data_IF_465513937510
#
_entry.id   IF_465513937510
#
_cell.length_a   1.000
_cell.length_b   1.000
_cell.length_c   1.000
_cell.angle_alpha   90.00
_cell.angle_beta   90.00
_cell.angle_gamma   90.00
#
_symmetry.space_group_name_H-M   'P 1'
#
loop_
_entity.id
_entity.type
_entity.pdbx_description
1 polymer ?
#
# COMPACT_ATOMS: atom_id res chain seq x y z
N UNK A 1 -6.90 -4.21 7.95
CA UNK A 1 -5.82 -4.82 6.79
C UNK A 1 -6.62 -6.35 6.37
N UNK A 2 -5.86 -6.84 5.99
CA UNK A 2 -6.20 -8.57 5.62
C UNK A 2 -5.28 -9.49 6.64
N UNK A 3 -4.56 -9.34 7.73
CA UNK A 3 -3.35 -9.35 8.42
C UNK A 3 -3.36 -8.75 10.22
N UNK A 4 -3.78 -7.72 9.49
CA UNK A 4 -3.68 -7.04 11.09
C UNK A 4 -4.75 -5.95 11.15
N UNK A 5 -5.63 -4.93 12.07
CA UNK A 5 -6.26 -4.55 12.68
C UNK A 5 -5.38 -3.22 13.28
N UNK A 6 -5.85 -2.37 13.18
CA UNK A 6 -5.07 -0.72 13.70
C UNK A 6 -5.90 0.20 13.60
N UNK A 7 -5.82 0.88 15.23
CA UNK A 7 -6.08 1.76 15.55
C UNK A 7 -5.19 3.06 16.08
N UNK A 8 -5.78 4.02 14.93
CA UNK A 8 -4.58 5.37 14.83
C UNK A 8 -5.40 6.50 15.54
N UNK A 9 -4.76 7.12 16.69
CA UNK A 9 -5.51 8.62 16.77
C UNK A 9 -3.84 9.73 17.07
N UNK A 10 -4.10 11.23 17.22
CA UNK A 10 -3.40 11.53 18.22
C UNK A 10 -3.95 12.85 18.80
N UNK A 11 -3.34 13.86 19.51
CA UNK A 11 -3.84 14.63 20.65
C UNK A 11 -2.77 15.64 21.06
N UNK A 12 -2.86 16.56 21.42
CA UNK A 12 -2.00 17.92 21.81
C UNK A 12 -1.37 17.21 23.09
N UNK A 13 -0.16 17.56 23.42
CA UNK A 13 0.25 16.88 24.61
C UNK A 13 -0.22 16.95 25.97
N UNK A 14 -1.13 17.95 26.11
CA UNK A 14 -1.72 18.67 27.10
C UNK A 14 -3.04 17.68 27.15
N UNK A 15 -3.53 16.72 26.24
CA UNK A 15 -4.49 15.79 26.55
C UNK A 15 -4.53 14.39 26.62
N UNK A 16 -3.01 14.32 26.59
CA UNK A 16 -2.30 12.71 26.37
C UNK A 16 -3.03 11.75 26.96
N UNK A 17 -3.28 12.29 28.30
CA UNK A 17 -4.25 11.37 29.39
C UNK A 17 -5.49 10.98 28.69
N UNK A 18 -6.08 12.05 27.79
CA UNK A 18 -7.79 11.89 27.64
C UNK A 18 -7.44 10.99 26.16
N UNK A 19 -6.37 10.71 25.31
CA UNK A 19 -5.98 10.14 24.59
C UNK A 19 -6.21 8.35 25.21
N UNK A 20 -4.98 8.34 26.36
CA UNK A 20 -4.90 6.98 26.81
C UNK A 20 -6.34 6.54 27.48
N UNK A 21 -6.81 7.46 27.52
CA UNK A 21 -8.26 6.79 28.02
C UNK A 21 -9.15 6.54 27.18
N UNK A 22 -9.22 7.47 26.25
CA UNK A 22 -9.79 6.74 24.89
C UNK A 22 -9.47 5.53 24.23
N UNK A 23 -8.34 4.97 24.53
CA UNK A 23 -7.60 3.67 23.98
C UNK A 23 -8.24 2.97 24.86
N UNK A 24 -8.03 3.11 26.48
CA UNK A 24 -9.05 2.23 27.18
C UNK A 24 -10.05 1.84 27.07
N UNK A 25 -11.18 3.39 26.70
CA UNK A 25 -12.42 2.67 26.15
C UNK A 25 -12.72 1.72 25.21
N UNK A 26 -12.12 2.39 24.24
CA UNK A 26 -11.99 1.47 23.11
C UNK A 26 -12.39 -0.03 22.79
N UNK A 27 -11.50 -0.15 23.86
CA UNK A 27 -10.92 -1.49 23.98
C UNK A 27 -11.84 -2.57 25.32
N UNK A 28 -12.13 -1.52 26.27
CA UNK A 28 -12.92 -2.54 27.58
C UNK A 28 -14.14 -2.49 27.62
N UNK A 29 -14.61 -1.20 27.11
CA UNK A 29 -16.35 -0.39 26.87
C UNK A 29 -16.36 0.36 25.90
N UNK A 30 -16.40 0.07 24.61
CA UNK A 30 -16.97 0.66 23.22
C UNK A 30 -18.35 0.98 23.13
N UNK A 31 -18.59 1.73 23.07
CA UNK A 31 -20.05 2.37 22.56
C UNK A 31 -20.44 2.26 20.87
N UNK A 32 -21.73 1.05 21.09
CA UNK A 32 -21.92 0.66 19.72
C UNK A 32 -23.39 1.68 19.74
N UNK A 33 -23.35 2.38 18.83
CA UNK A 33 -24.39 2.96 18.71
C UNK A 33 -25.19 2.30 17.31
N UNK A 34 -26.21 1.88 17.73
CA UNK A 34 -26.82 1.38 16.30
C UNK A 34 -27.73 2.24 14.68
N UNK A 35 -27.96 3.51 15.83
CA UNK A 35 -28.62 4.55 14.67
C UNK A 35 -27.57 5.27 14.36
N UNK A 36 -26.27 5.33 14.48
CA UNK A 36 -24.74 5.55 14.34
C UNK A 36 -24.16 4.23 13.14
N UNK A 37 -24.53 3.36 13.35
CA UNK A 37 -24.14 1.99 12.21
C UNK A 37 -25.11 1.93 11.08
N UNK A 38 -26.63 2.63 11.28
CA UNK A 38 -27.00 2.11 10.01
C UNK A 38 -26.81 3.34 9.37
N UNK A 39 -26.45 4.37 10.20
CA UNK A 39 -26.66 5.72 8.98
C UNK A 39 -24.93 5.56 8.34
N UNK A 40 -24.03 5.03 8.83
CA UNK A 40 -22.73 4.44 8.18
C UNK A 40 -23.25 3.84 7.05
N UNK A 41 -24.31 2.76 6.96
CA UNK A 41 -23.98 1.23 6.40
C UNK A 41 -24.78 2.16 5.17
N UNK A 42 -25.71 3.29 5.67
CA UNK A 42 -26.84 3.73 4.42
C UNK A 42 -26.18 4.78 3.58
N UNK A 43 -24.63 5.46 4.10
CA UNK A 43 -24.17 6.31 3.18
C UNK A 43 -23.40 5.03 2.20
N UNK A 44 -22.81 4.17 2.73
CA UNK A 44 -22.12 3.15 1.81
C UNK A 44 -22.71 2.07 0.67
N UNK A 45 -24.32 2.52 1.19
CA UNK A 45 -25.08 2.00 0.09
C UNK A 45 -25.22 3.06 -0.85
N UNK A 46 -25.96 4.26 -0.49
CA UNK A 46 -25.91 4.98 -1.40
C UNK A 46 -25.07 5.52 -2.14
N UNK A 47 -23.59 5.58 -1.81
CA UNK A 47 -22.51 5.11 -2.28
C UNK A 47 -22.06 4.18 -3.55
N UNK A 48 -22.74 2.69 -3.46
CA UNK A 48 -22.43 1.97 -4.02
C UNK A 48 -23.83 1.75 -5.05
N UNK A 49 -25.06 1.95 -4.63
CA UNK A 49 -26.01 2.63 -6.03
C UNK A 49 -25.53 4.04 -6.57
N UNK A 50 -24.93 4.87 -6.09
CA UNK A 50 -24.32 6.18 -7.19
C UNK A 50 -23.31 5.34 -8.32
N UNK A 51 -22.79 4.49 -7.92
CA UNK A 51 -21.34 4.16 -8.80
C UNK A 51 -21.82 3.03 -9.32
N UNK A 52 -23.48 2.00 -9.21
CA UNK A 52 -23.37 1.29 -10.34
C UNK A 52 -23.76 1.60 -11.78
N UNK A 53 -22.92 0.74 -12.44
CA UNK A 53 -23.21 0.77 -13.89
C UNK A 53 -22.37 2.04 -14.43
N UNK A 54 -21.58 2.71 -13.77
CA UNK A 54 -20.59 3.14 -13.86
C UNK A 54 -19.21 2.91 -14.49
N UNK A 55 -18.87 3.23 -15.55
CA UNK A 55 -18.16 2.67 -16.53
C UNK A 55 -16.37 2.34 -15.86
N UNK A 56 -16.21 3.20 -15.48
CA UNK A 56 -14.64 2.96 -14.18
C UNK A 56 -15.00 2.17 -13.13
N UNK A 57 -16.16 2.08 -12.43
CA UNK A 57 -16.55 1.06 -11.37
C UNK A 57 -16.40 -0.33 -11.78
N UNK A 58 -17.05 -0.46 -13.17
CA UNK A 58 -17.18 -1.68 -13.69
C UNK A 58 -15.73 -2.41 -14.07
N UNK A 59 -14.86 -1.43 -14.95
CA UNK A 59 -13.85 -1.83 -14.98
C UNK A 59 -13.08 -2.28 -13.91
N UNK A 60 -12.58 -1.39 -12.62
CA UNK A 60 -11.75 -1.64 -11.70
C UNK A 60 -12.35 -2.60 -11.07
N UNK A 61 -13.68 -3.06 -10.88
CA UNK A 61 -13.81 -4.60 -10.68
C UNK A 61 -13.79 -5.93 -11.62
N UNK A 62 -13.55 -5.42 -12.46
CA UNK A 62 -13.13 -6.62 -13.46
C UNK A 62 -11.79 -6.41 -13.30
N UNK A 63 -10.69 -5.71 -13.29
CA UNK A 63 -9.40 -6.39 -13.66
C UNK A 63 -9.03 -6.37 -11.92
N UNK A 64 -9.75 -5.89 -10.58
CA UNK A 64 -9.55 -6.81 -9.65
C UNK A 64 -9.86 -7.61 -9.41
N UNK A 65 -10.86 -8.46 -10.03
CA UNK A 65 -11.41 -9.88 -10.44
C UNK A 65 -10.01 -10.92 -11.31
N UNK A 66 -9.89 -10.18 -11.79
CA UNK A 66 -8.66 -10.66 -12.59
C UNK A 66 -7.04 -10.66 -11.74
N UNK A 67 -6.82 -9.70 -11.55
CA UNK A 67 -5.47 -9.44 -10.61
C UNK A 67 -5.51 -10.17 -9.33
N UNK A 68 -6.67 -11.45 -8.87
CA UNK A 68 -6.62 -11.43 -7.90
C UNK A 68 -7.46 -13.36 -8.05
N UNK A 69 -7.65 -13.42 -9.40
CA UNK A 69 -8.50 -14.84 -9.66
C UNK A 69 -9.75 -15.14 -9.18
N UNK A 70 -10.31 -13.98 -9.15
CA UNK A 70 -11.53 -14.09 -8.48
C UNK A 70 -11.96 -14.84 -6.88
N UNK A 71 -10.52 -14.32 -6.58
CA UNK A 71 -10.66 -14.53 -4.72
C UNK A 71 -11.82 -13.83 -4.45
N UNK A 72 -12.80 -14.31 -3.72
CA UNK A 72 -13.57 -13.76 -2.76
C UNK A 72 -13.32 -12.72 -1.87
N UNK A 73 -12.76 -13.15 -1.03
CA UNK A 73 -11.87 -11.70 0.38
C UNK A 73 -11.17 -10.43 -0.77
N UNK A 74 -11.17 -10.65 -2.39
CA UNK A 74 -10.95 -8.99 -2.84
C UNK A 74 -11.68 -8.57 -3.98
N UNK A 75 -13.20 -9.59 -3.67
CA UNK A 75 -13.68 -9.20 -4.29
C UNK A 75 -14.44 -7.69 -3.88
N UNK A 76 -14.64 -6.83 -5.01
CA UNK A 76 -15.13 -5.55 -4.44
C UNK A 76 -16.90 -5.75 -3.77
N UNK A 77 -16.70 -4.56 -2.85
CA UNK A 77 -17.76 -4.61 -2.18
C UNK A 77 -19.38 -3.92 -3.43
N UNK A 78 -20.48 -5.26 -2.70
CA UNK A 78 -21.79 -4.71 -4.05
C UNK A 78 -22.75 -4.65 -2.94
N UNK A 79 -23.67 -3.70 -3.59
CA UNK A 79 -25.01 -3.51 -2.89
C UNK A 79 -25.68 -4.80 -2.05
N UNK A 80 -25.72 -6.22 -2.57
CA UNK A 80 -25.98 -7.13 -2.08
C UNK A 80 -25.12 -7.34 -0.85
N UNK A 81 -24.11 -7.54 -0.94
CA UNK A 81 -22.75 -7.53 0.23
C UNK A 81 -23.23 -6.64 1.53
N UNK A 82 -23.48 -5.05 0.74
CA UNK A 82 -23.93 -4.19 2.19
C UNK A 82 -25.12 -4.57 2.86
N UNK A 83 -25.95 -5.52 1.70
CA UNK A 83 -27.13 -5.66 2.68
C UNK A 83 -27.52 -6.66 3.45
N UNK A 84 -26.22 -7.22 3.28
CA UNK A 84 -26.19 -8.60 4.70
C UNK A 84 -24.92 -8.01 6.13
N UNK A 85 -24.45 -6.64 5.64
CA UNK A 85 -24.17 -6.53 6.83
C UNK A 85 -24.87 -6.45 7.83
N UNK A 86 -24.54 -6.61 9.09
CA UNK A 86 -25.46 -6.55 10.70
C UNK A 86 -24.99 -5.60 12.00
N UNK A 87 -25.87 -4.84 12.55
CA UNK A 87 -24.93 -4.35 13.61
C UNK A 87 -24.24 -5.42 14.79
N UNK A 88 -25.16 -6.58 14.88
CA UNK A 88 -24.77 -7.28 16.03
C UNK A 88 -23.37 -8.40 15.35
N UNK A 89 -23.29 -8.91 13.86
CA UNK A 89 -22.19 -9.15 13.42
C UNK A 89 -21.17 -8.75 13.22
N UNK A 90 -21.49 -6.80 12.99
CA UNK A 90 -20.22 -6.19 13.12
C UNK A 90 -19.75 -5.89 14.52
N UNK A 91 -20.48 -5.77 15.61
CA UNK A 91 -20.34 -5.35 17.18
C UNK A 91 -19.24 -7.06 17.57
N UNK A 92 -19.78 -8.28 17.17
CA UNK A 92 -19.15 -9.53 17.18
C UNK A 92 -17.85 -9.31 16.91
N UNK A 93 -17.75 -8.91 15.67
CA UNK A 93 -15.79 -8.54 15.37
C UNK A 93 -15.26 -8.15 15.78
N UNK A 94 -15.81 -7.06 16.27
CA UNK A 94 -15.29 -5.83 17.18
C UNK A 94 -14.51 -6.48 18.84
N UNK A 95 -15.62 -6.88 18.99
CA UNK A 95 -15.59 -7.82 20.43
C UNK A 95 -14.23 -8.76 20.40
N UNK A 96 -14.48 -9.99 19.00
CA UNK A 96 -13.31 -10.75 19.35
C UNK A 96 -12.35 -10.27 19.03
N UNK A 97 -12.13 -9.10 18.37
CA UNK A 97 -10.32 -8.93 17.76
C UNK A 97 -9.64 -7.82 18.55
N UNK A 98 -10.61 -6.76 19.36
CA UNK A 98 -10.19 -6.31 20.84
C UNK A 98 -10.04 -7.12 22.27
N UNK A 99 -10.40 -8.11 22.25
CA UNK A 99 -10.80 -9.42 23.24
C UNK A 99 -9.44 -9.08 24.25
N UNK A 100 -8.48 -9.07 23.38
CA UNK A 100 -7.19 -9.45 24.13
C UNK A 100 -5.77 -8.34 23.70
N UNK A 101 -5.71 -7.36 24.30
CA UNK A 101 -4.90 -6.39 24.38
C UNK A 101 -3.50 -6.69 24.58
N UNK A 102 -3.11 -8.02 25.38
CA UNK A 102 -1.72 -8.54 25.18
C UNK A 102 -0.96 -8.88 23.56
N UNK A 103 -1.96 -8.85 22.75
CA UNK A 103 -1.57 -9.27 21.67
C UNK A 103 -1.20 -7.99 20.93
N UNK A 104 -1.57 -6.51 21.42
CA UNK A 104 -1.28 -5.43 20.18
C UNK A 104 0.10 -4.96 20.60
N UNK A 105 0.48 -3.92 19.95
CA UNK A 105 1.67 -3.11 19.75
C UNK A 105 1.32 -2.16 19.93
N UNK A 106 1.65 -1.22 20.95
CA UNK A 106 1.53 0.02 21.22
C UNK A 106 2.46 1.05 20.58
N UNK A 107 2.48 2.09 19.75
CA UNK A 107 3.65 2.88 19.24
C UNK A 107 2.82 4.38 19.20
N UNK A 108 3.62 4.81 20.41
CA UNK A 108 3.55 6.66 20.41
C UNK A 108 4.79 7.22 19.95
N UNK A 109 4.61 8.07 19.32
CA UNK A 109 5.26 9.14 18.18
C UNK A 109 5.29 10.33 18.90
N UNK A 110 6.45 11.13 19.03
CA UNK A 110 6.16 12.30 19.51
C UNK A 110 7.18 13.14 20.38
N UNK A 111 6.45 14.58 21.11
CA UNK A 111 7.15 14.92 22.04
C UNK A 111 6.72 14.53 22.85
N UNK A 112 7.25 13.32 23.47
CA UNK A 112 6.45 12.62 24.76
C UNK A 112 7.78 12.86 25.95
N UNK A 113 7.19 13.49 27.36
CA UNK A 113 7.93 13.44 28.31
C UNK A 113 7.50 11.95 29.11
N UNK A 114 8.86 11.11 29.29
CA UNK A 114 8.40 9.48 29.37
C UNK A 114 8.48 9.88 31.29
N UNK A 115 8.31 10.33 31.90
CA UNK A 115 8.05 10.62 33.47
C UNK A 115 6.79 10.35 33.52
N UNK A 116 6.24 11.41 32.91
CA UNK A 116 4.78 11.95 33.21
C UNK A 116 4.01 10.76 31.88
N UNK A 117 4.41 10.36 31.14
CA UNK A 117 3.73 9.07 30.31
C UNK A 117 3.95 7.46 31.00
N UNK A 118 4.75 7.22 31.70
CA UNK A 118 4.61 5.97 32.32
C UNK A 118 3.94 5.45 32.83
N UNK A 119 3.41 6.46 34.15
CA UNK A 119 1.99 6.53 35.16
C UNK A 119 1.44 6.64 33.51
N UNK A 120 0.75 7.26 33.02
CA UNK A 120 -0.28 6.70 32.17
C UNK A 120 -0.33 5.81 31.35
N UNK A 121 0.52 4.79 30.88
CA UNK A 121 1.36 3.82 30.04
C UNK A 121 0.40 2.25 31.31
N UNK A 122 1.04 2.72 32.47
CA UNK A 122 0.80 1.96 33.93
C UNK A 122 -0.30 1.30 34.03
N UNK A 123 -1.34 2.92 34.01
CA UNK A 123 -2.61 3.09 34.55
C UNK A 123 -3.59 2.81 33.30
N UNK A 124 -3.26 2.64 32.03
CA UNK A 124 -4.41 2.71 30.88
C UNK A 124 -4.04 1.21 30.10
N UNK A 125 -2.76 1.25 30.01
CA UNK A 125 -2.45 -0.09 29.12
C UNK A 125 -2.20 -1.37 29.54
N UNK A 126 -1.51 -1.11 30.72
CA UNK A 126 -1.18 -2.66 31.36
C UNK A 126 -1.70 -2.90 32.15
N UNK A 127 -3.29 -2.40 32.10
CA UNK A 127 -4.67 -2.81 33.28
C UNK A 127 -5.59 -3.22 32.01
N UNK A 128 -5.10 -3.18 30.57
CA UNK A 128 -6.06 -3.92 29.28
C UNK A 128 -6.05 -5.15 29.43
N UNK A 129 -7.40 -5.77 29.63
CA UNK A 129 -7.76 -7.13 29.45
C UNK A 129 -6.87 -7.92 28.91
N UNK A 130 -6.29 -8.99 29.23
CA UNK A 130 -5.41 -10.09 28.12
C UNK A 130 -5.76 -11.71 28.57
N UNK A 131 -5.56 -12.19 27.87
CA UNK A 131 -5.61 -13.60 27.75
C UNK A 131 -4.85 -14.63 27.50
N UNK A 132 -3.49 -13.50 27.37
CA UNK A 132 -1.94 -14.68 27.32
C UNK A 132 -1.48 -15.29 26.27
N UNK A 133 -2.84 -15.24 25.25
CA UNK A 133 -2.90 -16.02 24.01
C UNK A 133 -2.13 -15.30 22.96
N UNK A 134 -1.38 -15.65 21.82
CA UNK A 134 -0.75 -15.03 21.02
C UNK A 134 -1.56 -15.17 19.90
N UNK A 135 -2.01 -14.23 19.04
CA UNK A 135 -2.93 -14.97 17.57
C UNK A 135 -1.96 -14.45 16.32
N UNK A 136 -1.91 -15.75 15.76
CA UNK A 136 -1.27 -15.85 14.51
C UNK A 136 -2.40 -15.10 13.06
N UNK A 137 -1.19 -15.00 12.13
CA UNK A 137 -2.31 -14.29 11.00
C UNK A 137 -2.83 -15.78 10.02
N UNK A 138 -3.86 -15.55 9.58
CA UNK A 138 -4.04 -16.87 8.73
C UNK A 138 -3.96 -16.16 7.61
N UNK A 139 -3.24 -17.09 6.78
CA UNK A 139 -3.13 -17.35 5.39
C UNK A 139 -4.67 -17.74 4.54
N UNK A 140 -5.02 -16.62 4.27
CA UNK A 140 -6.45 -17.19 3.49
C UNK A 140 -6.25 -17.09 2.28
N UNK A 141 -4.76 -17.74 1.43
CA UNK A 141 -4.48 -17.90 -0.18
C UNK A 141 -5.04 -16.33 -0.86
N UNK A 142 -4.86 -15.21 -0.80
CA UNK A 142 -5.09 -14.23 -1.57
C UNK A 142 -3.55 -14.26 -2.12
N UNK A 143 -3.48 -14.21 -3.56
CA UNK A 143 -2.53 -14.47 -4.05
C UNK A 143 -3.16 -13.37 -5.79
N UNK A 144 -2.26 -12.47 -6.15
CA UNK A 144 -2.12 -12.66 -7.28
C UNK A 144 -2.07 -13.26 -8.31
N UNK A 145 -2.47 -13.16 -9.55
CA UNK A 145 -2.77 -14.45 -10.81
C UNK A 145 -1.01 -13.98 -11.49
N UNK A 146 -0.64 -14.92 -11.97
CA UNK A 146 0.42 -15.24 -12.42
C UNK A 146 0.74 -15.14 -14.00
N UNK A 147 1.69 -15.29 -14.55
CA UNK A 147 1.87 -15.35 -15.58
C UNK A 147 1.68 -13.92 -16.55
N UNK A 148 1.80 -13.82 -17.65
CA UNK A 148 1.67 -12.50 -18.69
C UNK A 148 -0.03 -12.55 -19.25
N UNK A 149 -0.65 -11.77 -18.58
CA UNK A 149 -1.95 -11.09 -18.85
C UNK A 149 -2.31 -9.64 -19.27
N UNK A 150 -3.36 -9.32 -20.75
CA UNK A 150 -2.89 -8.53 -21.11
C UNK A 150 -4.56 -8.04 -21.32
N UNK A 151 -5.23 -7.28 -21.02
CA UNK A 151 -6.43 -6.75 -21.03
C UNK A 151 -6.81 -5.37 -21.45
N UNK A 152 -7.04 -5.15 -22.86
CA UNK A 152 -8.29 -3.96 -23.01
C UNK A 152 -9.18 -4.05 -23.04
N UNK A 153 -9.95 -3.01 -22.51
CA UNK A 153 -11.49 -3.24 -21.64
C UNK A 153 -11.87 -1.86 -22.56
N UNK A 154 -12.92 -1.93 -23.69
CA UNK A 154 -13.64 -0.71 -23.93
C UNK A 154 -15.03 -0.06 -23.01
N UNK A 155 -14.74 0.93 -22.58
CA UNK A 155 -16.27 1.20 -21.98
C UNK A 155 -16.48 2.58 -22.21
N UNK A 156 -17.87 2.49 -22.47
CA UNK A 156 -18.75 3.90 -22.87
C UNK A 156 -18.29 4.89 -21.83
N UNK A 157 -17.22 5.71 -22.05
CA UNK A 157 -16.46 6.97 -21.14
C UNK A 157 -17.00 8.84 -21.94
N UNK A 158 -16.61 9.52 -20.94
CA UNK A 158 -17.39 10.24 -21.36
C UNK A 158 -16.08 11.25 -21.66
N UNK A 159 -14.89 10.83 -21.63
CA UNK A 159 -13.47 11.24 -22.18
C UNK A 159 -12.78 10.51 -23.21
N UNK A 160 -12.41 11.04 -24.26
CA UNK A 160 -11.28 10.75 -24.85
C UNK A 160 -10.02 10.10 -24.41
N UNK A 161 -9.52 9.34 -23.43
CA UNK A 161 -8.65 9.18 -22.75
C UNK A 161 -8.84 7.55 -22.64
N UNK A 162 -7.75 7.07 -22.85
CA UNK A 162 -7.21 5.42 -22.68
C UNK A 162 -6.42 5.93 -21.12
N UNK A 163 -6.37 4.72 -20.32
CA UNK A 163 -6.37 4.58 -18.85
C UNK A 163 -5.49 3.10 -18.78
N UNK A 164 -4.33 3.34 -18.73
CA UNK A 164 -2.67 2.67 -18.42
C UNK A 164 -2.51 1.71 -17.29
N UNK A 165 -2.85 0.70 -16.76
CA UNK A 165 -1.95 0.05 -15.75
C UNK A 165 -1.16 -0.83 -16.38
N UNK A 166 0.35 -1.18 -16.05
CA UNK A 166 0.66 -2.26 -15.99
C UNK A 166 1.51 -2.64 -14.89
N UNK A 167 1.20 -4.19 -13.96
CA UNK A 167 1.92 -4.45 -12.78
C UNK A 167 2.44 -5.86 -13.47
N UNK A 168 3.28 -5.57 -12.50
CA UNK A 168 4.73 -6.69 -12.67
C UNK A 168 4.16 -7.07 -10.92
N UNK A 169 4.90 -8.67 -10.57
CA UNK A 169 4.70 -9.11 -9.52
C UNK A 169 5.77 -10.04 -9.29
N UNK A 170 6.66 -10.49 -8.13
CA UNK A 170 7.53 -11.08 -8.22
C UNK A 170 7.85 -11.85 -6.23
N UNK A 171 8.23 -12.60 -6.34
CA UNK A 171 8.54 -13.05 -4.83
C UNK A 171 10.18 -12.00 -4.53
N UNK A 172 10.43 -11.28 -3.72
CA UNK A 172 11.39 -10.56 -3.09
C UNK A 172 11.83 -10.79 -1.47
N UNK A 173 12.70 -11.22 -0.58
CA UNK A 173 12.32 -11.16 0.84
C UNK A 173 12.21 -9.59 1.07
N UNK A 174 11.64 -9.52 1.84
CA UNK A 174 11.10 -8.45 2.56
C UNK A 174 12.05 -7.82 3.77
N UNK A 175 13.32 -6.88 3.32
CA UNK A 175 14.06 -6.81 3.89
C UNK A 175 14.66 -5.40 4.03
N UNK A 176 15.57 -4.60 4.66
CA UNK A 176 16.01 -3.20 4.78
C UNK A 176 16.48 -2.82 3.33
N UNK A 177 17.35 -4.35 2.91
CA UNK A 177 18.07 -3.39 1.57
C UNK A 177 16.81 -3.88 0.40
N UNK A 178 16.14 -4.33 0.70
CA UNK A 178 15.31 -4.85 -0.68
C UNK A 178 14.30 -3.30 -0.40
N UNK A 179 13.70 -2.83 0.44
CA UNK A 179 13.45 -1.63 0.42
C UNK A 179 14.22 -0.44 -0.18
N UNK A 180 15.54 -0.46 0.27
CA UNK A 180 16.14 0.26 0.02
C UNK A 180 16.81 0.13 -1.37
N UNK A 181 16.68 -0.71 -2.06
CA UNK A 181 16.96 -1.21 -3.51
C UNK A 181 15.66 -0.42 -3.89
N UNK A 182 14.46 -1.23 -3.78
CA UNK A 182 13.03 -0.74 -3.91
C UNK A 182 12.89 0.85 -4.52
N UNK A 183 13.09 1.27 -3.32
CA UNK A 183 12.79 3.19 -3.57
C UNK A 183 13.63 2.98 -4.45
N UNK A 184 14.74 3.14 -4.68
CA UNK A 184 15.94 3.80 -5.78
C UNK A 184 15.49 3.28 -6.95
N UNK A 185 15.17 1.98 -7.20
CA UNK A 185 14.48 2.07 -8.34
C UNK A 185 14.02 2.71 -9.28
N UNK A 186 12.24 2.41 -8.18
CA UNK A 186 11.09 3.20 -8.30
C UNK A 186 11.21 4.43 -9.12
N UNK A 187 12.25 5.29 -7.90
CA UNK A 187 12.76 6.52 -8.62
C UNK A 187 13.31 6.56 -10.04
N UNK A 188 14.45 6.08 -9.90
CA UNK A 188 15.07 6.13 -11.45
C UNK A 188 13.72 5.71 -12.62
N UNK A 189 13.27 4.67 -12.55
CA UNK A 189 11.92 4.14 -13.43
C UNK A 189 10.54 5.27 -13.62
N UNK A 190 10.69 5.86 -12.45
CA UNK A 190 9.46 7.25 -12.83
C UNK A 190 10.13 8.37 -13.75
N UNK A 191 11.45 8.35 -13.16
CA UNK A 191 12.24 9.27 -13.62
C UNK A 191 12.31 9.05 -15.33
N UNK A 192 12.70 8.10 -16.09
CA UNK A 192 12.68 7.54 -17.07
C UNK A 192 11.43 7.51 -17.53
N UNK A 193 10.10 7.34 -17.14
CA UNK A 193 8.81 7.45 -17.62
C UNK A 193 8.65 8.55 -17.83
N UNK A 194 8.75 9.83 -16.69
CA UNK A 194 8.74 11.15 -16.77
C UNK A 194 9.04 11.50 -18.13
N UNK A 195 10.18 11.44 -18.62
CA UNK A 195 11.49 12.00 -19.45
C UNK A 195 11.09 11.60 -20.75
N UNK A 196 10.53 9.82 -21.06
CA UNK A 196 10.19 8.92 -22.19
C UNK A 196 9.01 9.52 -22.85
N UNK A 197 7.79 8.98 -21.89
CA UNK A 197 6.30 9.45 -22.16
C UNK A 197 5.79 10.79 -21.86
N UNK A 198 6.40 11.83 -21.19
CA UNK A 198 6.17 13.19 -20.65
C UNK A 198 6.84 14.13 -21.80
N UNK A 199 8.38 14.21 -21.73
CA UNK A 199 8.92 14.81 -22.01
C UNK A 199 9.07 14.77 -23.83
N UNK A 200 9.26 13.55 -24.02
CA UNK A 200 9.73 13.27 -25.07
C UNK A 200 8.53 13.26 -26.52
N UNK A 201 7.64 12.46 -26.15
CA UNK A 201 6.71 11.78 -26.89
C UNK A 201 4.86 12.90 -26.41
N UNK A 202 4.94 13.76 -25.28
CA UNK A 202 3.58 14.67 -25.04
C UNK A 202 2.84 13.39 -24.31
N UNK A 203 2.90 12.12 -24.76
CA UNK A 203 2.42 10.90 -24.06
C UNK A 203 1.10 10.99 -23.61
N UNK A 204 1.64 11.22 -21.75
CA UNK A 204 0.67 12.03 -20.78
C UNK A 204 1.14 12.92 -20.07
N UNK A 205 0.16 13.01 -19.03
CA UNK A 205 0.58 14.63 -18.29
C UNK A 205 1.59 14.16 -17.14
N UNK A 206 1.13 12.91 -16.70
CA UNK A 206 2.11 12.43 -15.66
C UNK A 206 1.89 11.31 -14.95
N UNK A 207 3.11 10.45 -14.89
CA UNK A 207 2.87 8.66 -14.59
C UNK A 207 3.54 9.02 -13.57
N UNK A 208 2.48 7.64 -12.92
CA UNK A 208 2.53 6.78 -11.30
C UNK A 208 3.35 5.63 -11.49
N UNK A 209 4.65 5.94 -10.59
CA UNK A 209 5.29 4.57 -10.40
C UNK A 209 5.23 4.04 -8.69
N UNK A 210 4.67 3.00 -8.44
CA UNK A 210 4.59 2.83 -7.03
C UNK A 210 5.11 1.28 -7.21
N UNK A 211 5.95 1.05 -6.28
CA UNK A 211 6.74 -0.21 -5.50
C UNK A 211 5.95 -0.67 -4.19
N UNK A 212 5.67 -1.24 -4.16
CA UNK A 212 5.09 -2.18 -2.86
C UNK A 212 5.85 -3.22 -1.88
N UNK A 213 6.44 -3.67 -1.11
CA UNK A 213 6.55 -5.16 -0.39
C UNK A 213 5.40 -5.58 0.04
N UNK A 214 5.36 -6.64 0.05
CA UNK A 214 4.59 -7.24 1.05
C UNK A 214 5.43 -8.46 2.15
N UNK A 215 4.95 -8.31 3.53
CA UNK A 215 6.05 -9.30 4.26
C UNK A 215 4.80 -10.60 4.45
N UNK A 216 3.55 -10.32 4.44
CA UNK A 216 2.69 -11.14 4.69
C UNK A 216 1.71 -11.57 3.23
N UNK A 217 0.71 -12.26 3.32
CA UNK A 217 1.29 -13.60 3.72
C UNK A 217 2.43 -14.44 2.96
N UNK A 218 3.37 -14.26 1.95
CA UNK A 218 4.64 -14.42 1.39
C UNK A 218 5.20 -13.19 0.47
N UNK A 219 6.11 -13.46 0.96
CA UNK A 219 7.42 -12.14 1.13
C UNK A 219 7.45 -11.63 -0.70
N UNK A 220 6.54 -10.47 -1.11
CA UNK A 220 6.20 -10.61 -2.02
C UNK A 220 6.99 -8.61 -2.68
N UNK A 221 7.06 -8.17 -3.80
CA UNK A 221 7.05 -7.05 -4.32
C UNK A 221 5.87 -6.71 -5.57
N UNK A 222 4.95 -5.50 -5.28
CA UNK A 222 4.27 -5.01 -6.51
C UNK A 222 5.31 -3.82 -7.47
N UNK A 223 5.14 -3.93 -8.60
CA UNK A 223 5.63 -2.59 -9.25
C UNK A 223 4.43 -2.22 -10.33
N UNK A 224 4.04 -1.32 -9.97
CA UNK A 224 2.65 -1.05 -10.75
C UNK A 224 3.17 0.52 -11.50
N UNK A 225 2.78 0.95 -12.71
CA UNK A 225 3.11 1.86 -13.40
C UNK A 225 1.47 2.18 -13.96
N UNK A 226 0.99 3.68 -13.61
CA UNK A 226 -0.17 4.18 -14.25
C UNK A 226 -0.23 5.08 -14.53
N UNK A 227 -0.70 5.72 -15.48
CA UNK A 227 -0.57 6.85 -16.11
C UNK A 227 -1.86 7.04 -17.58
N UNK A 228 -2.74 8.08 -17.58
CA UNK A 228 -3.55 7.84 -18.63
C UNK A 228 -2.54 8.91 -20.52
N UNK A 229 -3.32 8.90 -21.11
CA UNK A 229 -2.88 8.93 -22.54
C UNK A 229 -4.27 9.10 -23.63
N UNK A 230 -3.74 9.77 -24.81
CA UNK A 230 -4.52 9.67 -26.45
C UNK A 230 -4.78 8.06 -26.48
N UNK A 231 -6.01 7.41 -26.48
CA UNK A 231 -6.26 6.02 -27.43
C UNK A 231 -5.63 5.47 -28.33
N UNK A 232 -5.08 6.75 -29.38
CA UNK A 232 -4.22 6.64 -30.33
C UNK A 232 -2.79 6.33 -29.96
N UNK A 233 -2.45 6.78 -29.12
CA UNK A 233 -0.88 6.70 -28.75
C UNK A 233 -0.98 5.40 -27.25
N UNK A 234 -1.54 4.24 -26.86
CA UNK A 234 -2.26 3.88 -25.88
C UNK A 234 -0.74 2.55 -26.23
N UNK A 235 -0.94 1.97 -27.71
CA UNK A 235 -0.06 1.23 -27.72
C UNK A 235 1.32 2.09 -27.68
N UNK A 236 2.04 2.61 -28.52
CA UNK A 236 3.33 3.47 -28.18
C UNK A 236 3.56 3.64 -26.62
N UNK A 237 2.81 3.88 -26.14
CA UNK A 237 2.95 4.31 -24.42
C UNK A 237 3.21 2.88 -23.76
N UNK A 238 2.92 1.85 -23.99
CA UNK A 238 2.98 0.34 -23.14
C UNK A 238 4.23 -0.06 -24.21
N UNK A 239 4.93 0.18 -25.48
CA UNK A 239 5.96 -0.44 -26.08
C UNK A 239 7.39 0.25 -25.08
N UNK A 240 7.07 1.90 -24.75
CA UNK A 240 7.90 2.59 -23.97
C UNK A 240 8.00 2.35 -22.72
N UNK A 241 6.87 1.86 -21.70
CA UNK A 241 7.28 0.85 -20.91
C UNK A 241 8.02 -0.28 -20.75
N UNK A 242 7.49 -1.15 -21.87
CA UNK A 242 8.93 -1.98 -22.13
C UNK A 242 9.72 -2.30 -22.02
N UNK A 243 9.94 -1.40 -22.97
CA UNK A 243 11.51 -1.19 -23.62
C UNK A 243 12.15 -0.10 -21.89
N UNK A 244 11.79 0.64 -21.68
CA UNK A 244 12.38 1.10 -20.04
C UNK A 244 12.92 -0.02 -19.06
N UNK A 245 11.95 -0.69 -18.80
CA UNK A 245 11.94 -2.58 -18.24
C UNK A 245 13.27 -3.36 -18.72
N UNK A 246 13.08 -3.66 -20.04
CA UNK A 246 14.06 -3.84 -20.86
C UNK A 246 15.53 -3.57 -20.56
N UNK A 247 15.76 -2.34 -20.42
CA UNK A 247 16.86 -1.78 -20.78
C UNK A 247 17.22 -1.49 -19.17
N UNK A 248 16.82 -1.00 -18.29
CA UNK A 248 17.21 -1.03 -16.80
C UNK A 248 17.45 -2.60 -16.41
N UNK A 249 16.66 -3.70 -16.49
CA UNK A 249 17.16 -4.80 -16.72
C UNK A 249 18.61 -5.31 -16.92
N UNK A 250 19.16 -4.98 -18.65
CA UNK A 250 19.92 -5.39 -19.21
C UNK A 250 20.79 -4.84 -18.74
N UNK A 251 21.05 -3.32 -18.96
CA UNK A 251 22.24 -2.34 -18.63
C UNK A 251 22.44 -1.38 -17.72
N UNK A 252 21.00 -1.58 -16.71
CA UNK A 252 21.07 -0.94 -15.08
C UNK A 252 20.99 1.32 -15.61
N UNK A 253 20.89 1.68 -14.93
CA UNK A 253 21.08 2.97 -14.35
C UNK A 253 22.04 3.33 -14.55
N UNK A 254 22.27 4.48 -15.25
CA UNK A 254 23.64 5.27 -15.34
C UNK A 254 24.43 5.97 -14.21
N UNK A 255 25.43 6.46 -13.83
CA UNK A 255 25.71 6.71 -12.32
C UNK A 255 25.05 7.77 -11.91
N UNK A 256 24.94 9.42 -13.12
CA UNK A 256 24.10 10.21 -12.64
C UNK A 256 22.57 9.87 -11.90
N UNK A 257 21.78 9.00 -13.05
CA UNK A 257 20.48 8.50 -12.34
C UNK A 257 20.78 7.95 -10.94
N UNK A 258 21.20 7.20 -10.72
CA UNK A 258 21.55 6.69 -9.65
C UNK A 258 22.09 7.53 -8.13
N UNK A 259 22.62 8.48 -8.42
CA UNK A 259 22.95 9.71 -7.84
C UNK A 259 21.83 10.90 -7.52
N UNK A 260 21.38 10.75 -8.15
CA UNK A 260 19.86 11.68 -8.26
C UNK A 260 18.90 10.92 -7.12
N UNK A 261 18.58 9.74 -7.05
CA UNK A 261 18.39 8.95 -6.40
C UNK A 261 18.46 9.15 -4.66
N UNK A 262 19.96 8.73 -4.93
CA UNK A 262 21.10 8.50 -3.65
C UNK A 262 20.60 9.64 -2.80
N UNK A 263 20.84 11.16 -3.87
CA UNK A 263 20.48 12.12 -2.87
C UNK A 263 19.19 12.76 -2.25
N UNK A 264 18.21 12.14 -3.19
CA UNK A 264 16.74 12.36 -2.80
C UNK A 264 16.34 12.15 -1.62
N UNK A 265 16.36 10.32 -2.05
CA UNK A 265 16.21 9.76 -0.56
C UNK A 265 16.90 9.97 1.09
N UNK A 266 18.30 9.97 0.70
CA UNK A 266 19.19 10.70 1.79
C UNK A 266 18.82 12.08 2.46
N UNK A 267 18.26 12.78 1.51
CA UNK A 267 17.34 13.97 1.90
C UNK A 267 15.66 13.81 2.76
N UNK A 268 15.10 12.83 2.27
CA UNK A 268 13.86 12.37 2.86
C UNK A 268 14.25 12.03 4.08
N UNK A 269 15.30 10.80 4.32
CA UNK A 269 15.27 10.54 5.29
C UNK A 269 15.65 11.25 6.83
N UNK A 270 16.51 12.32 6.38
CA UNK A 270 17.12 13.64 6.91
C UNK A 270 15.73 14.25 7.37
N UNK A 271 15.32 14.76 6.91
CA UNK A 271 13.53 15.63 7.21
C UNK A 271 12.80 14.65 7.86
N UNK A 272 12.90 13.21 7.06
CA UNK A 272 11.49 12.10 7.82
C UNK A 272 12.17 11.89 9.24
N UNK A 273 13.34 12.18 9.68
CA UNK A 273 13.42 11.64 11.26
C UNK A 273 13.05 12.78 12.13
N UNK A 274 12.55 13.62 11.71
CA UNK A 274 11.86 15.15 12.53
C UNK A 274 10.37 14.82 12.29
N UNK A 275 9.67 13.64 12.06
CA UNK A 275 8.24 13.60 11.84
C UNK A 275 7.98 12.37 12.35
N UNK A 276 6.30 12.45 12.61
CA UNK A 276 5.86 11.32 13.78
C UNK A 276 5.80 10.37 12.99
N UNK A 277 5.27 10.55 11.93
CA UNK A 277 4.42 9.56 10.69
C UNK A 277 6.31 8.77 10.32
N UNK A 278 7.22 9.21 10.08
CA UNK A 278 7.98 8.03 9.86
C UNK A 278 8.61 7.23 11.01
N UNK A 279 8.56 8.11 11.66
CA UNK A 279 8.99 6.55 13.61
C UNK A 279 7.98 5.69 13.63
N UNK A 280 6.71 6.12 13.31
CA UNK A 280 5.31 5.34 13.08
C UNK A 280 5.87 4.25 12.39
N UNK A 281 5.96 4.30 11.12
CA UNK A 281 6.58 3.45 10.23
C UNK A 281 7.71 2.70 10.64
N UNK A 282 8.71 3.41 10.74
CA UNK A 282 9.87 2.57 11.39
C UNK A 282 9.80 1.82 12.35
N UNK A 283 9.04 2.30 13.67
CA UNK A 283 8.68 1.16 14.57
C UNK A 283 8.01 -0.19 14.31
N UNK A 284 6.50 0.67 13.26
CA UNK A 284 5.70 -0.81 13.25
C UNK A 284 6.52 -2.21 12.44
N UNK A 285 7.87 -1.40 11.58
CA UNK A 285 7.93 -2.34 11.07
C UNK A 285 9.13 -3.60 11.69
N UNK A 286 10.04 -2.46 12.28
CA UNK A 286 10.66 -3.24 13.56
C UNK A 286 9.62 -4.44 14.67
N UNK A 287 8.58 -3.95 14.98
CA UNK A 287 7.91 -4.50 15.97
C UNK A 287 7.38 -5.47 15.14
N UNK A 288 6.82 -5.47 14.03
CA UNK A 288 6.20 -6.64 13.65
C UNK A 288 6.71 -7.04 12.89
N UNK A 289 7.63 -7.18 12.11
CA UNK A 289 8.54 -7.82 11.04
C UNK A 289 9.79 -7.82 11.13
N UNK A 290 10.30 -6.98 11.99
CA UNK A 290 11.77 -7.43 12.56
C UNK A 290 12.78 -6.13 12.13
N UNK A 291 12.56 -5.68 11.18
CA UNK A 291 13.19 -5.12 10.07
C UNK A 291 13.39 -3.80 10.58
N UNK A 292 15.21 -3.32 10.80
CA UNK A 292 15.75 -2.23 11.19
C UNK A 292 15.57 -1.51 9.97
N UNK A 293 14.61 -0.84 9.32
CA UNK A 293 14.90 0.33 8.48
C UNK A 293 15.61 1.90 8.70
N UNK A 294 16.30 2.03 9.96
CA UNK A 294 16.80 3.14 10.78
C UNK A 294 18.00 2.89 10.33
N UNK A 295 18.85 2.12 11.34
CA UNK A 295 20.29 1.98 11.79
C UNK A 295 21.07 2.33 10.76
N UNK A 296 20.88 1.51 9.73
CA UNK A 296 22.21 1.83 8.19
C UNK A 296 21.47 2.20 7.03
N UNK A 297 20.38 2.95 7.30
CA UNK A 297 19.92 3.50 6.28
C UNK A 297 20.76 4.27 4.92
N UNK A 298 21.49 5.36 5.63
CA UNK A 298 22.19 5.91 4.46
C UNK A 298 23.07 5.27 4.27
N UNK A 299 24.02 4.60 5.12
CA UNK A 299 24.83 3.71 4.45
C UNK A 299 24.84 2.37 3.52
N UNK A 300 23.34 2.12 3.41
CA UNK A 300 22.72 1.11 2.79
C UNK A 300 22.30 1.85 1.03
N UNK A 301 21.64 2.77 1.29
CA UNK A 301 21.79 3.43 0.53
C UNK A 301 22.53 4.18 -0.49
N UNK A 302 23.78 4.77 0.34
CA UNK A 302 25.04 5.31 -0.46
C UNK A 302 26.18 4.23 -1.21
N UNK A 303 25.64 3.00 -0.66
CA UNK A 303 25.92 1.43 -1.23
C UNK A 303 25.82 1.15 -2.45
N UNK A 304 24.42 1.61 -2.80
CA UNK A 304 24.45 0.96 -3.86
C UNK A 304 24.82 1.37 -5.17
N UNK A 305 24.82 0.18 -6.45
CA UNK A 305 25.55 0.09 -7.16
C UNK A 305 24.72 0.16 -8.04
N UNK A 306 25.12 0.77 -9.72
CA UNK A 306 24.05 0.32 -10.97
C UNK A 306 23.82 -1.08 -11.34
N UNK A 307 24.97 -1.54 -10.48
CA UNK A 307 24.39 -3.30 -10.70
C UNK A 307 23.61 -3.43 -9.86
N UNK A 308 23.69 -3.47 -8.47
CA UNK A 308 22.49 -3.25 -7.87
C UNK A 308 21.45 -3.33 -8.18
N UNK A 309 20.77 -2.05 -8.70
CA UNK A 309 19.65 -1.69 -9.13
C UNK A 309 19.37 -2.69 -10.55
N UNK A 310 20.17 -3.25 -11.65
CA UNK A 310 20.20 -3.71 -12.70
C UNK A 310 20.03 -5.55 -11.71
N UNK A 311 20.82 -6.08 -10.90
CA UNK A 311 19.96 -7.24 -10.84
C UNK A 311 18.75 -7.29 -9.78
N UNK A 312 18.58 -5.95 -9.01
CA UNK A 312 17.22 -6.22 -8.92
C UNK A 312 16.04 -6.11 -9.72
N UNK A 313 16.15 -5.43 -10.76
CA UNK A 313 15.40 -5.30 -12.03
C UNK A 313 14.98 -6.55 -12.86
N UNK A 314 16.48 -7.27 -12.92
CA UNK A 314 16.25 -8.97 -13.68
C UNK A 314 15.56 -9.79 -12.74
N UNK A 315 15.81 -9.93 -10.93
CA UNK A 315 14.62 -10.57 -10.20
C UNK A 315 13.33 -10.47 -10.21
N UNK A 316 12.77 -9.13 -10.63
CA UNK A 316 11.61 -8.83 -10.22
C UNK A 316 10.82 -8.79 -11.48
N UNK A 317 11.70 -8.53 -12.60
CA UNK A 317 10.93 -8.69 -14.10
C UNK A 317 11.21 -10.29 -14.59
N UNK A 318 12.01 -10.89 -14.23
CA UNK A 318 12.61 -12.56 -14.84
C UNK A 318 11.54 -13.36 -14.40
N UNK A 319 10.83 -12.75 -13.31
CA UNK A 319 9.76 -13.91 -12.69
C UNK A 319 8.59 -13.98 -13.69
N UNK A 320 8.51 -12.78 -14.54
CA UNK A 320 7.79 -12.31 -15.97
C UNK A 320 5.99 -12.55 -15.53
N UNK A 321 5.62 -12.41 -14.49
CA UNK A 321 4.39 -12.21 -13.61
C UNK A 321 4.30 -10.40 -13.76
N UNK A 322 3.47 -10.78 -15.44
CA UNK A 322 3.43 -8.87 -16.16
C UNK A 322 1.31 -9.16 -16.29
N UNK A 323 0.94 -8.30 -15.58
CA UNK A 323 -0.33 -7.76 -15.92
C UNK A 323 -0.69 -6.38 -16.44
N UNK A 324 -0.90 -6.27 -17.63
CA UNK A 324 -1.49 -5.18 -18.45
C UNK A 324 -2.79 -4.82 -18.48
N UNK A 325 -3.05 -4.00 -18.17
CA UNK A 325 -4.90 -3.43 -18.43
C UNK A 325 -5.11 -1.78 -18.99
N UNK A 326 -5.76 -1.98 -20.39
CA UNK A 326 -5.52 -0.42 -20.74
C UNK A 326 -7.46 -0.55 -20.97
N UNK A 327 -7.81 0.46 -20.44
CA UNK A 327 -9.11 1.53 -20.12
C UNK A 327 -9.46 2.18 -21.64
N UNK A 328 -10.03 1.81 -22.81
CA UNK A 328 -10.60 2.32 -23.86
C UNK A 328 -11.97 2.97 -24.02
N UNK A 329 -11.92 3.91 -24.81
CA UNK A 329 -13.29 4.46 -24.63
C UNK A 329 -13.60 3.71 -25.80
N UNK A 330 -15.34 3.54 -26.13
CA UNK A 330 -15.99 2.51 -26.84
C UNK A 330 -15.93 3.37 -28.39
N UNK A 331 -15.44 3.17 -29.44
CA UNK A 331 -15.66 3.76 -30.72
C UNK A 331 -16.87 4.12 -31.07
#
# INVERSE_FOLDING_TARGET
>A
GEYYETLSGYAANRDLETLMQMIYLYVTAPNFDKQEFNRQLEKIKSTLTNRQGLPKTEYDREIRAIKYNNHPRKASMTLEKANSITFEGAKQIYEERFANAGDFTFIFTGNIDLDKFKPLVETYLASLPTTGVKQNYKDNQVRYAKGKIIKHIEKDLTTDKASISVLYTAKLPYSAENKVLSAAFRYILRDRYMKSIREEKGGAYSVSVNATEEALPINLITIEVNFDTAPTMADEMLEIVQKEVDDIAKNGPSLFELENAQRYFNKLHKTGISTNSYWTETLSDYYQYGIDNFTNYEKMMNALTPSDIRKFAKTVFGQKNKMEFVLLPKK
#
